data_IF_429305974509
#
_entry.id   IF_429305974509
#
_cell.length_a   1.000
_cell.length_b   1.000
_cell.length_c   1.000
_cell.angle_alpha   90.00
_cell.angle_beta   90.00
_cell.angle_gamma   90.00
#
_symmetry.space_group_name_H-M   'P 1'
#
loop_
_entity.id
_entity.type
_entity.pdbx_description
1 polymer ?
#
# COMPACT_ATOMS: atom_id res chain seq x y z
N UNK A 1 5.46 -11.47 -30.03
CA UNK A 1 5.90 -11.20 -28.79
C UNK A 1 4.71 -10.69 -28.22
N UNK A 2 3.72 -11.25 -27.02
CA UNK A 2 3.25 -10.73 -26.52
C UNK A 2 3.86 -9.75 -25.51
N UNK A 3 3.25 -8.27 -25.71
CA UNK A 3 3.76 -6.83 -25.14
C UNK A 3 2.79 -7.86 -23.29
N UNK A 4 3.98 -8.16 -22.76
CA UNK A 4 3.89 -8.92 -21.11
C UNK A 4 3.30 -7.66 -20.18
N UNK A 5 1.86 -7.91 -20.03
CA UNK A 5 1.18 -5.97 -19.52
C UNK A 5 1.70 -5.96 -18.20
N UNK A 6 1.75 -4.62 -17.81
CA UNK A 6 2.48 -4.16 -16.57
C UNK A 6 0.61 -4.17 -15.25
N UNK A 7 0.69 -4.58 -14.19
CA UNK A 7 0.50 -5.23 -12.98
C UNK A 7 0.54 -3.93 -12.27
N UNK A 8 0.21 -2.92 -12.19
CA UNK A 8 0.26 -1.56 -11.43
C UNK A 8 -0.30 -1.81 -9.75
N UNK A 9 0.63 -1.98 -8.97
CA UNK A 9 0.70 -2.62 -7.69
C UNK A 9 0.21 -1.56 -6.82
N UNK A 10 0.22 -0.48 -7.16
CA UNK A 10 -0.58 0.37 -6.01
C UNK A 10 -1.58 1.76 -6.44
N UNK A 11 -2.56 1.47 -6.66
CA UNK A 11 -2.95 2.38 -7.07
C UNK A 11 -4.03 2.82 -5.80
N UNK A 12 -4.92 4.14 -6.10
CA UNK A 12 -6.00 4.42 -4.92
C UNK A 12 -7.31 5.21 -5.44
N UNK A 13 -8.19 4.45 -5.17
CA UNK A 13 -9.44 4.96 -5.81
C UNK A 13 -10.63 5.24 -4.85
N UNK A 14 -11.52 6.14 -5.35
CA UNK A 14 -12.67 7.32 -4.38
C UNK A 14 -13.63 7.52 -5.73
N UNK A 15 -15.10 7.49 -5.30
CA UNK A 15 -16.10 8.12 -5.71
C UNK A 15 -16.08 9.19 -5.35
N UNK A 16 -16.89 10.18 -6.48
CA UNK A 16 -17.47 11.14 -6.18
C UNK A 16 -18.11 11.49 -4.47
N UNK A 17 -18.65 10.59 -4.08
CA UNK A 17 -19.21 10.49 -2.90
C UNK A 17 -18.38 10.46 -1.80
N UNK A 18 -16.87 10.51 -1.49
CA UNK A 18 -15.54 10.52 -0.93
C UNK A 18 -14.67 10.97 -1.27
N UNK A 19 -14.89 12.73 -1.16
CA UNK A 19 -14.14 13.14 -1.82
C UNK A 19 -14.11 14.88 -0.71
N UNK A 20 -14.32 14.54 0.62
CA UNK A 20 -14.26 15.69 1.53
C UNK A 20 -13.49 15.14 2.71
N UNK A 21 -13.25 16.16 3.34
CA UNK A 21 -12.40 15.67 5.08
C UNK A 21 -13.02 14.67 6.22
N UNK A 22 -14.54 14.73 5.61
CA UNK A 22 -14.87 13.83 6.64
C UNK A 22 -14.94 12.45 6.15
N UNK A 23 -14.70 12.35 5.19
CA UNK A 23 -14.53 11.21 4.61
C UNK A 23 -12.81 10.70 4.54
N UNK A 24 -12.07 11.39 4.25
CA UNK A 24 -10.76 11.34 4.20
C UNK A 24 -10.21 12.72 5.40
N UNK A 25 -9.38 12.28 6.28
CA UNK A 25 -8.67 13.47 7.28
C UNK A 25 -7.88 14.27 5.95
N UNK A 26 -7.30 14.14 5.16
CA UNK A 26 -5.89 14.54 4.79
C UNK A 26 -6.80 15.57 3.94
N UNK A 27 -8.16 15.44 3.24
CA UNK A 27 -8.71 15.98 2.42
C UNK A 27 -8.90 17.22 2.72
N UNK A 28 -8.42 18.49 2.36
CA UNK A 28 -8.78 20.01 2.66
C UNK A 28 -9.74 20.49 1.96
N UNK A 29 -10.58 21.56 2.27
CA UNK A 29 -10.76 22.43 0.98
C UNK A 29 -10.07 22.88 -0.17
N UNK A 30 -10.37 22.10 -0.89
CA UNK A 30 -9.19 22.89 -2.51
C UNK A 30 -8.24 22.22 -2.97
N UNK A 31 -8.11 21.17 -1.47
CA UNK A 31 -7.10 20.01 -2.19
C UNK A 31 -7.13 19.48 -3.94
N UNK A 32 -6.05 19.43 -4.36
CA UNK A 32 -6.52 19.20 -6.13
C UNK A 32 -7.02 17.27 -6.53
N UNK A 33 -6.87 16.87 -5.44
CA UNK A 33 -7.19 15.98 -5.30
C UNK A 33 -8.71 15.22 -4.57
N UNK A 34 -9.56 16.48 -3.96
CA UNK A 34 -10.35 16.11 -3.21
C UNK A 34 -11.72 16.68 -4.59
N UNK A 35 -11.35 15.09 -5.24
CA UNK A 35 -12.33 14.69 -6.26
C UNK A 35 -12.27 13.62 -6.81
N UNK A 36 -13.51 12.73 -7.32
CA UNK A 36 -13.25 11.40 -8.09
C UNK A 36 -12.15 10.97 -8.69
N UNK A 37 -11.74 9.91 -8.29
CA UNK A 37 -10.22 9.96 -9.19
C UNK A 37 -11.17 7.76 -8.74
N UNK A 38 -12.09 7.52 -10.37
CA UNK A 38 -12.20 6.06 -10.61
C UNK A 38 -11.46 5.40 -11.60
N UNK A 39 -11.83 4.25 -11.84
CA UNK A 39 -11.15 3.37 -12.98
C UNK A 39 -11.16 3.85 -14.36
N UNK A 40 -12.23 4.43 -14.93
CA UNK A 40 -11.80 5.27 -16.02
C UNK A 40 -11.18 6.71 -15.94
N UNK A 41 -11.55 7.37 -14.84
CA UNK A 41 -10.36 8.57 -14.81
C UNK A 41 -8.96 7.77 -14.66
N UNK A 42 -8.34 6.89 -14.37
CA UNK A 42 -6.92 5.84 -14.44
C UNK A 42 -6.70 5.69 -15.49
N UNK A 43 -7.97 5.15 -16.39
CA UNK A 43 -7.27 4.45 -17.63
C UNK A 43 -7.58 5.71 -19.09
N UNK A 44 -8.05 6.83 -18.87
CA UNK A 44 -7.80 7.94 -19.15
C UNK A 44 -6.05 8.24 -19.00
N UNK A 45 -5.34 8.46 -18.43
CA UNK A 45 -4.46 9.04 -18.26
C UNK A 45 -2.95 7.98 -18.34
N UNK A 46 -3.41 6.33 -18.01
CA UNK A 46 -2.48 5.69 -18.34
C UNK A 46 -2.04 4.87 -20.20
N UNK A 47 -0.63 5.00 -20.58
CA UNK A 47 -0.72 4.95 -22.25
C UNK A 47 0.88 3.95 -21.89
N UNK A 48 0.68 2.90 -22.51
CA UNK A 48 -0.25 1.73 -22.65
C UNK A 48 -0.93 1.48 -21.41
N UNK A 49 -2.23 1.27 -21.04
CA UNK A 49 -2.88 1.40 -20.21
C UNK A 49 -2.01 -0.65 -19.09
N UNK A 50 -2.01 -0.52 -18.12
CA UNK A 50 -1.93 -2.23 -17.32
C UNK A 50 -3.21 -2.30 -17.39
N UNK A 51 -2.22 -3.91 -17.65
CA UNK A 51 -3.24 -5.38 -17.99
C UNK A 51 -4.32 -5.52 -16.43
N UNK A 52 -3.87 -4.66 -15.43
CA UNK A 52 -4.62 -4.87 -14.01
C UNK A 52 -3.99 -4.04 -12.73
N UNK A 53 -4.64 -4.03 -11.48
CA UNK A 53 -3.98 -2.86 -10.89
C UNK A 53 -4.19 -3.50 -9.10
N UNK A 54 -3.47 -3.59 -8.52
CA UNK A 54 -4.05 -3.68 -7.11
C UNK A 54 -4.13 -2.32 -6.43
N UNK A 55 -5.62 -2.20 -6.06
CA UNK A 55 -6.13 -1.36 -5.09
C UNK A 55 -5.86 -1.55 -3.58
N UNK A 56 -5.15 -0.13 -3.23
CA UNK A 56 -4.63 -0.01 -1.62
C UNK A 56 -5.45 1.28 -0.72
N UNK A 57 -5.71 0.90 0.24
CA UNK A 57 -6.79 1.67 1.00
C UNK A 57 -6.61 2.72 1.02
N UNK A 58 -7.47 3.67 1.04
CA UNK A 58 -6.98 5.40 1.01
C UNK A 58 -6.82 6.78 1.75
N UNK A 59 -6.96 5.81 3.28
CA UNK A 59 -6.67 6.53 4.73
C UNK A 59 -8.15 7.26 5.00
N UNK A 60 -8.85 6.33 5.00
CA UNK A 60 -10.60 6.65 5.34
C UNK A 60 -10.22 7.53 6.33
N UNK A 61 -11.52 8.29 6.59
CA UNK A 61 -11.35 9.07 8.20
C UNK A 61 -11.87 8.09 9.31
N UNK A 62 -10.84 8.48 10.46
CA UNK A 62 -11.36 7.83 11.78
C UNK A 62 -11.65 8.82 12.53
N UNK A 63 -12.68 8.49 13.52
CA UNK A 63 -12.84 9.75 14.52
C UNK A 63 -11.75 9.83 15.61
N UNK A 64 -11.17 8.82 15.77
CA UNK A 64 -9.80 8.96 16.82
C UNK A 64 -8.80 7.26 16.06
N UNK A 65 -7.82 7.65 16.89
CA UNK A 65 -6.27 6.95 16.44
C UNK A 65 -6.93 5.10 17.40
N UNK A 66 -7.65 5.31 18.58
CA UNK A 66 -8.35 4.08 18.96
C UNK A 66 -9.81 3.91 18.77
N UNK A 67 -10.14 2.80 18.73
CA UNK A 67 -11.76 2.02 18.74
C UNK A 67 -12.07 2.69 20.21
N UNK A 68 -13.82 2.92 19.98
CA UNK A 68 -14.40 3.54 21.43
C UNK A 68 -13.79 2.18 22.64
N UNK A 69 -13.89 3.00 24.20
CA UNK A 69 -13.85 1.90 24.90
C UNK A 69 -14.75 0.21 24.69
N UNK A 70 -14.42 -0.55 24.61
CA UNK A 70 -14.76 -1.71 24.64
C UNK A 70 -14.39 -2.89 25.71
N UNK A 71 -15.46 -2.63 26.66
CA UNK A 71 -15.84 -3.55 27.88
C UNK A 71 -15.78 -4.82 27.92
N UNK A 72 -15.25 -5.25 28.96
CA UNK A 72 -15.19 -6.98 29.16
C UNK A 72 -16.82 -7.51 28.92
N UNK A 73 -18.07 -6.77 29.55
CA UNK A 73 -19.07 -7.17 29.16
C UNK A 73 -19.68 -6.90 28.15
N UNK A 74 -19.42 -6.05 27.46
CA UNK A 74 -19.47 -6.02 26.08
C UNK A 74 -19.74 -7.36 25.17
N UNK A 75 -20.93 -7.81 24.34
CA UNK A 75 -21.26 -8.98 24.09
C UNK A 75 -20.60 -8.57 22.35
N UNK A 76 -20.11 -9.63 21.47
CA UNK A 76 -20.13 -9.11 20.06
C UNK A 76 -20.50 -8.47 19.32
N UNK A 77 -21.73 -8.85 19.74
CA UNK A 77 -22.72 -7.44 18.96
C UNK A 77 -22.62 -6.29 19.41
N UNK A 78 -22.42 -5.60 20.43
CA UNK A 78 -21.99 -4.58 21.21
C UNK A 78 -21.05 -4.13 20.56
N UNK A 79 -19.56 -4.89 20.44
CA UNK A 79 -18.76 -4.39 19.77
C UNK A 79 -18.45 -4.53 18.75
N UNK A 80 -19.56 -5.15 17.52
CA UNK A 80 -19.56 -4.63 16.12
C UNK A 80 -19.84 -3.46 15.94
N UNK A 81 -20.88 -3.46 16.45
CA UNK A 81 -21.71 -2.07 16.58
C UNK A 81 -21.29 -0.89 16.56
N UNK A 82 -20.24 -0.74 18.07
CA UNK A 82 -19.47 -0.04 18.01
C UNK A 82 -18.11 0.28 16.96
N UNK A 83 -17.49 -0.48 16.77
CA UNK A 83 -16.83 -0.77 15.59
C UNK A 83 -17.16 -0.29 14.51
N UNK A 84 -18.68 -0.28 13.73
CA UNK A 84 -19.57 -0.37 12.45
C UNK A 84 -19.99 1.19 12.32
N UNK A 85 -19.53 1.92 13.72
CA UNK A 85 -19.44 3.53 13.51
C UNK A 85 -18.10 4.11 13.89
N UNK A 86 -17.33 3.81 14.58
CA UNK A 86 -16.37 4.11 14.34
C UNK A 86 -15.17 3.86 13.34
N UNK A 87 -15.18 2.72 12.70
CA UNK A 87 -14.92 3.10 11.12
C UNK A 87 -15.65 2.86 9.90
N UNK A 88 -17.27 3.67 10.18
CA UNK A 88 -17.50 3.98 9.17
C UNK A 88 -16.92 4.43 7.94
N UNK A 89 -16.04 5.47 7.74
CA UNK A 89 -15.63 5.65 6.25
C UNK A 89 -14.82 4.81 5.57
N UNK A 90 -13.62 3.86 6.14
CA UNK A 90 -13.15 2.65 6.26
C UNK A 90 -14.29 1.53 5.45
N UNK A 91 -15.29 1.34 5.85
CA UNK A 91 -16.30 0.55 5.76
C UNK A 91 -16.76 0.73 4.34
N UNK A 92 -17.20 2.18 4.24
CA UNK A 92 -17.80 2.76 2.99
C UNK A 92 -16.68 2.22 1.99
N UNK A 93 -15.34 2.20 2.34
CA UNK A 93 -14.36 2.12 1.07
C UNK A 93 -14.72 0.42 0.51
N UNK A 94 -15.33 -0.09 1.49
CA UNK A 94 -15.18 -1.52 0.98
C UNK A 94 -16.76 -1.78 0.15
N UNK A 95 -17.49 -0.99 0.52
CA UNK A 95 -19.00 -0.60 -0.25
C UNK A 95 -18.30 -0.50 -1.79
N UNK A 96 -17.83 0.46 -1.94
CA UNK A 96 -17.45 1.12 -3.21
C UNK A 96 -16.48 -0.24 -4.06
N UNK A 97 -15.51 -0.43 -3.48
CA UNK A 97 -15.13 -2.09 -3.72
C UNK A 97 -15.81 -2.93 -4.44
N UNK A 98 -16.68 -3.56 -3.49
CA UNK A 98 -17.65 -4.74 -3.39
C UNK A 98 -18.27 -4.13 -5.21
N UNK A 99 -19.04 -2.68 -5.16
CA UNK A 99 -19.78 -2.61 -6.54
C UNK A 99 -18.81 -2.71 -7.49
N UNK A 100 -17.70 -2.20 -7.53
CA UNK A 100 -16.23 -2.44 -8.52
C UNK A 100 -16.37 -4.04 -8.78
N UNK A 101 -16.32 -4.77 -7.84
CA UNK A 101 -15.70 -6.48 -8.26
C UNK A 101 -17.08 -7.13 -8.57
N UNK A 102 -18.20 -6.54 -8.03
CA UNK A 102 -19.69 -6.73 -8.65
C UNK A 102 -20.09 -6.55 -9.90
N UNK A 103 -19.31 -5.23 -10.74
CA UNK A 103 -19.43 -4.61 -11.80
C UNK A 103 -21.12 -4.09 -12.03
N UNK A 104 -21.38 -3.28 -10.96
CA UNK A 104 -22.62 -3.03 -10.81
C UNK A 104 -22.10 -1.31 -10.14
N UNK A 105 -21.79 -0.25 -11.32
CA UNK A 105 -21.22 1.13 -11.03
C UNK A 105 -22.35 1.84 -10.22
N UNK A 106 -22.28 2.70 -9.35
CA UNK A 106 -23.30 3.70 -8.99
C UNK A 106 -22.96 5.16 -9.64
N UNK A 107 -23.60 6.48 -9.54
CA UNK A 107 -23.59 7.75 -9.98
C UNK A 107 -22.36 7.80 -9.81
N UNK A 108 -21.31 8.44 -9.63
CA UNK A 108 -19.78 9.15 -9.19
C UNK A 108 -18.73 8.16 -9.05
N UNK A 109 -19.08 6.59 -9.08
CA UNK A 109 -18.06 5.53 -8.69
C UNK A 109 -16.95 5.98 -9.95
N UNK A 110 -16.92 6.50 -11.11
CA UNK A 110 -16.11 6.62 -11.74
C UNK A 110 -15.34 5.12 -12.83
N UNK A 111 -16.55 4.19 -12.96
CA UNK A 111 -16.19 3.10 -13.77
C UNK A 111 -17.02 2.92 -14.51
N UNK A 112 -16.95 1.85 -15.22
CA UNK A 112 -17.90 0.95 -16.14
C UNK A 112 -17.78 -0.53 -15.77
N UNK A 113 -18.69 -1.11 -15.86
CA UNK A 113 -18.83 -2.42 -15.67
C UNK A 113 -17.88 -3.53 -16.83
N UNK A 114 -17.36 -2.99 -17.77
CA UNK A 114 -16.55 -3.43 -18.23
C UNK A 114 -14.71 -3.85 -18.00
N UNK A 115 -14.88 -2.44 -16.75
CA UNK A 115 -13.45 -1.64 -16.30
C UNK A 115 -13.65 -2.81 -15.21
N UNK A 116 -14.26 -3.27 -14.41
CA UNK A 116 -13.97 -4.17 -13.15
C UNK A 116 -13.27 -5.49 -12.82
N UNK A 117 -13.00 -6.00 -13.99
CA UNK A 117 -11.77 -7.06 -14.22
C UNK A 117 -10.48 -6.14 -14.00
N UNK A 118 -10.07 -4.80 -14.33
CA UNK A 118 -9.02 -4.34 -14.36
C UNK A 118 -8.39 -4.26 -12.65
N UNK A 119 -9.34 -4.39 -11.84
CA UNK A 119 -9.16 -4.44 -10.32
C UNK A 119 -8.89 -6.29 -10.04
N UNK A 120 -6.99 -6.44 -9.47
CA UNK A 120 -6.92 -7.69 -9.15
C UNK A 120 -6.80 -8.39 -7.99
N UNK A 121 -7.04 -7.11 -7.21
CA UNK A 121 -7.10 -7.50 -5.85
C UNK A 121 -6.75 -6.17 -5.34
N UNK A 122 -7.13 -6.40 -3.90
CA UNK A 122 -6.95 -4.81 -2.79
C UNK A 122 -6.40 -5.00 -1.51
N UNK A 123 -5.78 -4.30 -0.88
CA UNK A 123 -5.12 -4.15 0.41
C UNK A 123 -6.25 -3.18 0.92
N UNK A 124 -6.99 -3.54 2.00
CA UNK A 124 -7.68 -2.99 2.67
C UNK A 124 -6.94 -2.38 4.09
N UNK A 125 -8.07 -1.52 4.93
CA UNK A 125 -7.61 -1.09 6.15
C UNK A 125 -7.86 -2.27 7.22
N UNK A 126 -7.32 -2.29 8.16
CA UNK A 126 -7.46 -2.68 9.52
C UNK A 126 -6.66 -2.55 10.76
N UNK A 127 -6.89 -2.31 11.96
CA UNK A 127 -6.52 -2.15 13.03
C UNK A 127 -5.49 -2.67 14.11
N UNK A 128 -4.50 -3.00 13.28
CA UNK A 128 -3.79 -4.12 13.77
C UNK A 128 -3.33 -3.82 15.03
N UNK A 129 -3.33 -2.40 16.04
CA UNK A 129 -2.80 -2.28 16.82
C UNK A 129 -3.88 -2.39 18.34
N UNK A 130 -5.01 -2.94 18.00
CA UNK A 130 -5.94 -3.26 19.12
C UNK A 130 -5.75 -4.56 19.18
N UNK A 131 -6.11 -4.52 20.77
CA UNK A 131 -6.22 -6.13 21.07
C UNK A 131 -6.75 -7.09 20.45
N UNK A 132 -6.58 -8.33 20.18
CA UNK A 132 -6.78 -9.58 19.56
C UNK A 132 -8.45 -9.78 18.89
N UNK A 133 -9.32 -9.46 20.25
CA UNK A 133 -10.42 -9.72 20.18
C UNK A 133 -11.41 -8.45 19.25
N UNK A 134 -10.93 -7.26 19.69
CA UNK A 134 -10.97 -6.16 19.11
C UNK A 134 -10.98 -6.39 17.10
N UNK A 135 -9.35 -6.45 16.89
CA UNK A 135 -8.66 -6.57 16.03
C UNK A 135 -10.10 -8.12 14.87
N UNK A 136 -9.91 -9.13 15.20
CA UNK A 136 -10.85 -9.87 15.01
C UNK A 136 -12.73 -9.99 14.62
N UNK A 137 -13.29 -8.88 15.78
CA UNK A 137 -14.70 -8.54 15.33
C UNK A 137 -14.30 -7.34 14.13
N UNK A 138 -13.82 -6.59 14.41
CA UNK A 138 -13.45 -5.77 13.01
C UNK A 138 -13.53 -6.56 11.41
N UNK A 139 -12.26 -7.25 11.74
CA UNK A 139 -12.23 -8.33 10.27
C UNK A 139 -13.64 -9.05 10.24
N UNK A 140 -14.49 -9.53 11.16
CA UNK A 140 -15.78 -10.17 11.00
C UNK A 140 -16.47 -8.93 10.37
N UNK A 141 -16.70 -7.57 11.14
CA UNK A 141 -18.16 -6.78 10.33
C UNK A 141 -17.24 -6.24 8.79
N UNK A 142 -15.84 -6.06 8.28
CA UNK A 142 -15.00 -5.84 7.41
C UNK A 142 -15.77 -7.31 6.47
N UNK A 143 -15.62 -8.41 6.38
CA UNK A 143 -16.10 -9.51 5.49
C UNK A 143 -17.63 -9.22 5.50
N UNK A 144 -18.26 -8.95 6.38
CA UNK A 144 -19.74 -8.94 6.42
C UNK A 144 -19.85 -7.76 5.34
N UNK A 145 -19.49 -6.52 5.66
CA UNK A 145 -19.43 -5.55 4.74
C UNK A 145 -19.26 -5.90 3.28
N UNK A 146 -17.81 -6.42 2.97
CA UNK A 146 -17.34 -6.99 1.81
C UNK A 146 -18.21 -7.79 0.91
N UNK A 147 -18.66 -8.58 1.21
CA UNK A 147 -19.16 -9.56 0.89
C UNK A 147 -18.75 -11.05 0.36
N UNK A 148 -18.86 -11.73 -0.17
CA UNK A 148 -18.14 -13.08 -0.68
C UNK A 148 -17.82 -12.63 -1.71
N UNK A 149 -17.70 -11.85 -2.55
CA UNK A 149 -17.06 -11.57 -3.97
C UNK A 149 -15.79 -10.75 -3.99
N UNK A 150 -16.08 -9.80 -2.81
CA UNK A 150 -15.00 -8.59 -2.94
C UNK A 150 -14.15 -9.19 -2.03
N UNK A 151 -14.54 -9.83 -1.02
CA UNK A 151 -13.33 -10.85 -0.01
C UNK A 151 -12.70 -11.96 -1.08
N UNK A 152 -12.65 -12.46 -1.87
CA UNK A 152 -12.47 -12.89 -2.65
C UNK A 152 -10.58 -12.08 -3.10
N UNK A 153 -11.02 -10.74 -3.65
CA UNK A 153 -10.35 -10.46 -3.90
C UNK A 153 -9.49 -9.37 -3.17
N UNK A 154 -9.64 -9.57 -1.56
CA UNK A 154 -9.00 -9.07 -0.65
C UNK A 154 -7.79 -9.55 -1.14
N UNK A 155 -6.46 -9.02 -0.94
CA UNK A 155 -5.11 -10.39 -1.01
C UNK A 155 -4.22 -9.06 0.38
N UNK A 156 -4.38 -8.65 0.79
CA UNK A 156 -3.89 -8.21 2.02
C UNK A 156 -4.17 -6.50 3.04
N UNK A 157 -3.30 -6.17 3.99
CA UNK A 157 -4.42 -5.05 4.88
C UNK A 157 -3.23 -4.05 4.63
N UNK A 158 -3.30 -3.31 4.86
CA UNK A 158 -2.75 -1.77 5.60
C UNK A 158 -3.37 -0.95 7.37
N UNK A 159 -2.46 -0.57 7.62
CA UNK A 159 -2.12 0.25 8.67
C UNK A 159 -1.31 1.11 8.42
N UNK A 160 -1.29 2.77 7.97
CA UNK A 160 -0.52 3.68 8.31
C UNK A 160 -0.15 4.18 9.16
N UNK A 161 1.39 4.00 8.72
CA UNK A 161 2.63 3.89 10.06
C UNK A 161 3.47 4.89 9.50
N UNK A 162 3.28 6.20 8.76
CA UNK A 162 3.43 7.30 8.10
C UNK A 162 2.42 8.61 8.74
N UNK A 163 3.36 9.66 8.54
CA UNK A 163 2.68 10.98 8.86
C UNK A 163 2.26 10.90 10.49
N UNK A 164 2.88 10.38 11.27
CA UNK A 164 2.29 9.71 12.80
C UNK A 164 3.31 11.15 13.61
N UNK A 165 3.81 11.68 12.98
CA UNK A 165 5.22 12.14 13.48
C UNK A 165 6.24 11.24 14.59
N UNK A 166 7.28 11.99 14.80
CA UNK A 166 8.95 11.35 15.24
C UNK A 166 8.25 10.28 16.46
N UNK A 167 8.97 9.44 16.69
CA UNK A 167 8.73 8.39 17.49
C UNK A 167 7.61 7.85 18.14
N UNK A 168 6.29 8.17 17.35
CA UNK A 168 4.85 7.96 17.78
C UNK A 168 4.60 6.20 17.09
N UNK A 169 5.69 5.78 15.95
CA UNK A 169 5.32 4.34 15.15
C UNK A 169 6.35 3.45 16.09
N UNK A 170 7.19 3.81 16.52
CA UNK A 170 8.13 3.34 17.07
C UNK A 170 7.31 2.78 18.73
N UNK A 171 7.40 3.93 19.63
CA UNK A 171 6.32 3.77 20.78
C UNK A 171 4.46 3.27 20.53
N UNK A 172 4.36 3.62 19.80
CA UNK A 172 2.79 2.17 19.17
C UNK A 172 2.88 0.81 19.31
N UNK A 173 4.31 0.47 18.50
CA UNK A 173 4.55 -0.93 18.26
C UNK A 173 5.03 -1.28 19.59
N UNK A 174 6.06 -1.10 19.99
CA UNK A 174 6.33 -1.02 21.32
C UNK A 174 5.46 -1.39 22.24
N UNK A 175 4.60 -0.63 22.28
CA UNK A 175 3.71 -0.71 23.72
C UNK A 175 2.75 -2.13 23.13
N UNK A 176 2.14 -2.35 21.77
CA UNK A 176 1.73 -3.44 21.19
C UNK A 176 1.86 -3.88 20.33
N UNK A 177 2.91 -4.79 20.76
CA UNK A 177 3.86 -5.40 20.01
C UNK A 177 2.75 -6.76 20.19
N UNK A 178 2.55 -7.30 21.13
CA UNK A 178 1.72 -8.54 21.17
C UNK A 178 0.37 -8.70 20.22
N UNK A 179 0.07 -7.65 20.80
CA UNK A 179 -0.83 -7.44 19.19
C UNK A 179 -1.01 -7.34 18.17
N UNK A 180 0.15 -6.33 17.79
CA UNK A 180 0.54 -6.40 16.47
C UNK A 180 1.17 -7.77 16.06
N UNK A 181 1.71 -8.75 16.84
CA UNK A 181 2.36 -10.26 16.45
C UNK A 181 1.28 -11.04 16.34
N UNK A 182 0.42 -11.49 17.41
CA UNK A 182 -1.25 -12.15 16.90
C UNK A 182 -1.91 -11.49 16.06
N UNK A 183 -2.38 -10.16 15.73
CA UNK A 183 -2.78 -10.18 14.72
C UNK A 183 -2.71 -9.80 13.01
N UNK A 184 -1.30 -9.75 12.88
CA UNK A 184 -0.60 -10.21 12.03
C UNK A 184 -0.74 -11.74 11.63
N UNK A 185 -0.27 -12.72 12.65
CA UNK A 185 -0.07 -14.11 12.56
C UNK A 185 -2.03 -14.36 12.11
N UNK A 186 -3.18 -13.89 12.37
CA UNK A 186 -4.14 -14.03 12.30
C UNK A 186 -4.65 -14.04 11.08
N UNK A 187 -4.42 -13.33 10.29
CA UNK A 187 -4.19 -13.07 9.15
C UNK A 187 -4.37 -14.75 8.18
N UNK A 188 -3.19 -15.34 8.93
CA UNK A 188 -3.09 -16.86 8.18
C UNK A 188 -4.11 -17.85 8.48
N UNK A 189 -4.81 -17.15 8.98
CA UNK A 189 -6.22 -18.03 9.70
C UNK A 189 -7.45 -18.04 9.03
N UNK A 190 -7.25 -16.61 8.22
CA UNK A 190 -8.65 -16.41 7.40
C UNK A 190 -8.79 -17.06 6.03
N UNK A 191 -9.86 -17.70 5.63
CA UNK A 191 -10.21 -18.23 4.56
C UNK A 191 -10.42 -17.26 3.61
N UNK A 192 -10.03 -17.65 2.36
CA UNK A 192 -10.58 -17.09 1.09
C UNK A 192 -9.54 -15.93 0.27
N UNK A 193 -9.74 -15.44 -0.36
CA UNK A 193 -9.21 -14.64 -0.92
C UNK A 193 -7.28 -14.67 -1.59
N UNK A 194 -6.54 -15.32 -0.85
CA UNK A 194 -4.87 -15.61 -0.87
C UNK A 194 -4.43 -16.10 -0.09
N UNK A 195 -3.58 -17.42 -0.83
CA UNK A 195 -2.79 -18.30 -0.15
C UNK A 195 -1.64 -17.62 0.70
N UNK A 196 -1.83 -16.54 0.77
CA UNK A 196 -0.42 -15.66 1.81
C UNK A 196 -0.76 -14.70 2.01
N UNK A 197 -1.37 -13.70 2.63
CA UNK A 197 -1.73 -12.19 3.28
C UNK A 197 -0.46 -11.59 3.49
N UNK A 198 -0.92 -10.03 2.78
CA UNK A 198 0.20 -9.64 2.63
C UNK A 198 -0.19 -8.49 3.73
N UNK A 199 0.80 -7.99 4.15
CA UNK A 199 0.96 -6.45 5.08
C UNK A 199 1.78 -5.36 4.36
N UNK A 200 1.01 -4.26 3.74
CA UNK A 200 1.60 -3.46 3.25
C UNK A 200 2.22 -2.36 3.84
N UNK A 201 3.46 -2.14 4.20
CA UNK A 201 4.01 -1.25 5.12
C UNK A 201 4.31 0.06 4.76
N UNK A 202 3.60 1.05 5.55
CA UNK A 202 3.79 2.99 4.65
C UNK A 202 4.21 3.07 6.07
N UNK A 203 5.44 3.68 5.61
CA UNK A 203 6.61 4.45 6.74
C UNK A 203 6.90 5.61 5.98
N UNK A 204 7.20 6.83 6.63
CA UNK A 204 8.41 8.19 6.42
C UNK A 204 8.97 7.85 7.06
N UNK A 205 10.48 7.48 6.05
CA UNK A 205 11.70 7.83 6.59
C UNK A 205 12.20 9.82 6.90
N UNK A 206 11.53 10.34 6.00
CA UNK A 206 11.55 12.25 5.67
C UNK A 206 11.35 12.69 6.65
N UNK A 207 9.51 12.16 7.00
CA UNK A 207 8.94 13.26 7.81
C UNK A 207 9.29 12.65 9.21
N UNK A 208 9.00 11.81 9.16
CA UNK A 208 8.61 10.85 10.46
C UNK A 208 10.51 10.56 11.31
N UNK A 209 11.44 10.69 10.51
CA UNK A 209 12.56 9.88 10.55
C UNK A 209 12.49 9.00 10.60
N UNK A 210 13.45 7.88 10.97
CA UNK A 210 14.20 6.66 10.33
C UNK A 210 13.57 5.70 11.55
N UNK A 211 13.45 5.84 13.07
CA UNK A 211 12.83 4.90 13.57
C UNK A 211 11.34 4.13 13.51
N UNK A 212 10.72 4.67 12.91
CA UNK A 212 9.54 3.92 12.56
C UNK A 212 10.28 2.48 11.38
N UNK A 213 11.57 2.64 10.27
CA UNK A 213 11.36 1.65 10.14
C UNK A 213 12.53 0.71 10.46
N UNK A 214 13.26 1.43 11.75
CA UNK A 214 13.68 0.08 12.41
C UNK A 214 12.75 -0.45 13.53
N UNK A 215 11.39 -0.05 14.08
CA UNK A 215 10.17 -0.45 14.63
C UNK A 215 10.17 -1.48 14.00
N UNK A 216 9.54 -1.19 12.73
CA UNK A 216 8.64 -2.37 11.75
C UNK A 216 9.68 -3.30 11.20
N UNK A 217 11.18 -3.42 11.37
CA UNK A 217 12.32 -4.25 11.63
C UNK A 217 12.15 -5.53 12.49
N UNK A 218 11.94 -4.78 13.87
CA UNK A 218 11.82 -5.79 14.70
C UNK A 218 10.83 -6.42 15.09
N UNK A 219 9.30 -5.47 14.78
CA UNK A 219 8.32 -6.14 14.61
C UNK A 219 8.31 -7.47 13.88
N UNK A 220 8.83 -7.34 12.91
CA UNK A 220 8.85 -8.57 11.69
C UNK A 220 9.95 -10.06 12.44
N UNK A 221 10.75 -9.41 12.87
CA UNK A 221 11.63 -10.44 13.71
C UNK A 221 10.78 -11.10 15.01
N UNK A 222 10.26 -10.51 15.42
CA UNK A 222 9.22 -11.05 16.64
C UNK A 222 8.58 -11.85 15.63
N UNK A 223 7.50 -11.13 14.87
CA UNK A 223 6.65 -12.45 13.87
C UNK A 223 7.23 -13.58 13.41
N UNK A 224 8.54 -13.40 12.90
CA UNK A 224 9.12 -14.80 12.66
C UNK A 224 9.49 -15.63 13.60
N UNK A 225 9.91 -15.43 14.54
CA UNK A 225 10.00 -15.82 15.83
C UNK A 225 8.47 -16.50 16.35
N UNK A 226 7.52 -16.08 16.21
CA UNK A 226 6.44 -16.49 16.67
C UNK A 226 5.65 -17.25 15.66
N UNK A 227 5.73 -16.90 14.35
CA UNK A 227 5.98 -18.02 13.05
C UNK A 227 6.14 -19.18 13.27
N UNK A 228 7.61 -19.76 13.77
CA UNK A 228 8.69 -20.54 14.03
C UNK A 228 8.31 -21.27 14.84
N UNK A 229 7.49 -21.11 16.13
CA UNK A 229 7.28 -21.68 17.64
C UNK A 229 5.80 -22.21 17.07
N UNK A 230 4.89 -21.87 16.54
CA UNK A 230 3.81 -22.19 16.41
C UNK A 230 3.87 -23.14 14.91
N UNK A 231 5.02 -23.64 14.55
CA UNK A 231 5.12 -24.51 13.03
C UNK A 231 3.71 -24.09 12.17
N UNK A 232 4.19 -22.80 12.01
CA UNK A 232 3.20 -22.81 10.41
C UNK A 232 4.18 -22.35 9.38
N UNK A 233 3.48 -23.38 8.44
CA UNK A 233 4.23 -23.25 6.99
C UNK A 233 4.55 -22.32 5.89
N UNK A 234 3.42 -21.37 6.10
CA UNK A 234 3.27 -20.25 5.38
C UNK A 234 3.71 -19.17 5.92
N UNK A 235 4.66 -18.01 5.54
CA UNK A 235 5.03 -17.13 6.28
C UNK A 235 3.98 -15.76 5.95
N UNK A 236 3.40 -14.60 6.71
CA UNK A 236 2.76 -13.87 6.56
C UNK A 236 3.85 -12.96 5.73
N UNK A 237 3.51 -12.09 4.38
CA UNK A 237 4.32 -11.37 3.17
C UNK A 237 4.04 -9.87 3.97
N UNK A 238 5.22 -9.11 3.73
CA UNK A 238 5.37 -7.63 3.96
C UNK A 238 5.61 -6.94 2.59
N UNK A 239 5.15 -6.54 2.17
CA UNK A 239 5.67 -5.05 0.98
C UNK A 239 5.59 -3.63 1.45
N UNK A 240 6.98 -3.43 1.22
CA UNK A 240 7.21 -2.14 1.66
C UNK A 240 7.51 -1.17 0.29
N UNK A 241 6.39 -0.14 0.86
CA UNK A 241 5.89 0.85 0.50
C UNK A 241 6.78 1.87 -0.34
N UNK A 242 7.14 2.78 -1.08
CA UNK A 242 7.59 4.10 -1.86
C UNK A 242 9.02 4.40 -1.26
N UNK A 243 9.46 2.93 -1.29
CA UNK A 243 11.43 3.09 -0.76
C UNK A 243 11.28 3.03 0.66
N UNK A 244 10.23 3.43 1.49
CA UNK A 244 10.13 3.82 2.66
C UNK A 244 10.36 5.37 3.01
N UNK A 245 9.50 5.69 1.49
CA UNK A 245 9.38 7.62 1.62
C UNK A 245 11.20 8.37 2.08
N UNK A 246 11.97 7.84 1.56
CA UNK A 246 13.58 8.72 2.22
C UNK A 246 13.94 10.14 1.36
N UNK A 247 14.19 10.78 2.13
CA UNK A 247 14.24 12.32 1.71
C UNK A 247 15.13 12.23 0.28
N UNK A 248 14.88 12.92 -1.05
CA UNK A 248 15.33 12.76 -2.38
C UNK A 248 16.05 14.05 -2.39
N UNK A 249 16.85 14.36 -3.25
CA UNK A 249 17.78 15.43 -3.78
C UNK A 249 17.82 15.45 -5.38
N UNK A 250 17.85 16.89 -5.78
CA UNK A 250 17.92 16.42 -7.53
C UNK A 250 19.76 16.27 -7.08
N UNK A 251 20.48 16.60 -6.25
CA UNK A 251 22.13 16.26 -6.19
C UNK A 251 21.84 14.95 -5.45
N UNK A 252 22.44 13.96 -5.84
CA UNK A 252 22.68 12.57 -5.34
C UNK A 252 23.12 12.64 -4.08
N UNK A 253 23.03 12.84 -3.04
CA UNK A 253 22.92 12.01 -1.75
C UNK A 253 23.17 10.70 -1.59
N UNK A 254 23.95 9.86 -0.56
CA UNK A 254 23.62 8.39 -0.53
C UNK A 254 22.91 8.68 0.55
N UNK A 255 22.03 7.20 0.39
CA UNK A 255 20.94 7.24 1.34
C UNK A 255 21.76 7.10 3.22
N UNK A 256 20.85 7.34 3.77
CA UNK A 256 21.74 7.26 5.21
C UNK A 256 22.16 5.78 5.58
N UNK A 257 22.91 5.87 6.53
CA UNK A 257 23.11 4.22 6.94
C UNK A 257 22.10 3.27 7.50
N UNK A 258 21.49 3.82 8.06
CA UNK A 258 19.97 3.21 9.00
C UNK A 258 19.40 3.14 7.72
N UNK A 259 18.35 3.50 6.70
CA UNK A 259 18.33 3.18 5.81
C UNK A 259 18.87 2.02 4.93
N UNK A 260 20.30 2.11 4.43
CA UNK A 260 20.98 0.65 4.17
C UNK A 260 21.12 -0.35 4.94
N UNK A 261 21.30 0.09 6.13
CA UNK A 261 21.33 -1.34 7.05
C UNK A 261 20.03 -1.86 7.10
N UNK A 262 18.98 -1.18 7.21
CA UNK A 262 17.32 -2.03 7.76
C UNK A 262 16.90 -2.18 6.32
N UNK A 263 17.26 -2.27 5.15
CA UNK A 263 17.02 -2.81 3.70
C UNK A 263 17.73 -4.04 3.77
N UNK A 264 19.17 -3.78 3.91
CA UNK A 264 19.80 -4.90 3.86
C UNK A 264 19.42 -6.33 5.00
N UNK A 265 19.15 -5.64 6.06
CA UNK A 265 18.73 -6.68 7.40
C UNK A 265 17.59 -7.88 6.51
N UNK A 266 16.54 -6.72 5.98
CA UNK A 266 15.15 -6.93 5.90
C UNK A 266 15.44 -8.34 4.65
N UNK A 267 16.49 -8.23 3.95
CA UNK A 267 16.80 -8.57 2.49
C UNK A 267 16.82 -10.48 2.11
N UNK A 268 17.18 -11.26 3.47
CA UNK A 268 16.90 -12.32 3.90
C UNK A 268 15.91 -13.20 3.91
N UNK A 269 15.01 -12.11 4.55
CA UNK A 269 13.06 -12.97 3.96
C UNK A 269 12.69 -12.59 3.07
N UNK A 270 12.39 -13.95 2.21
CA UNK A 270 12.11 -13.94 1.31
C UNK A 270 10.47 -13.67 1.04
N UNK A 271 9.80 -12.99 1.90
CA UNK A 271 8.33 -12.84 1.87
C UNK A 271 8.17 -11.45 2.04
N UNK A 272 9.86 -10.26 2.46
CA UNK A 272 9.04 -9.42 1.85
C UNK A 272 9.70 -8.87 0.56
N UNK A 273 9.03 -7.73 0.06
CA UNK A 273 9.02 -6.97 -1.32
C UNK A 273 8.55 -5.94 -1.45
N UNK A 274 9.11 -5.33 -2.39
CA UNK A 274 9.74 -3.88 -2.42
C UNK A 274 8.74 -3.13 -3.32
N UNK A 275 7.80 -1.91 -3.25
CA UNK A 275 7.21 -0.99 -4.24
C UNK A 275 8.40 0.22 -4.71
N UNK A 276 8.35 0.00 -6.35
CA UNK A 276 8.78 1.63 -6.63
C UNK A 276 7.61 2.14 -7.01
N UNK A 277 7.28 3.18 -6.21
CA UNK A 277 5.91 4.09 -6.24
C UNK A 277 6.54 5.13 -5.11
N UNK A 278 5.20 6.32 -5.18
CA UNK A 278 5.28 7.25 -4.12
C UNK A 278 6.55 8.47 -4.61
N UNK A 279 7.52 8.24 -5.39
CA UNK A 279 9.01 8.92 -5.73
C UNK A 279 8.81 10.74 -5.19
N UNK A 280 7.68 11.25 -5.97
CA UNK A 280 7.58 12.39 -6.33
C UNK A 280 7.32 13.43 -5.29
N UNK A 281 6.50 13.17 -3.86
CA UNK A 281 6.30 13.85 -2.83
C UNK A 281 7.57 13.92 -2.19
N UNK A 282 8.93 13.19 -1.98
CA UNK A 282 9.46 12.86 -1.54
C UNK A 282 11.21 14.31 -1.18
N UNK A 283 11.38 14.33 -2.78
CA UNK A 283 11.99 15.22 -2.92
C UNK A 283 11.93 16.76 -1.81
N UNK A 284 13.11 16.81 -1.53
CA UNK A 284 13.40 18.22 -0.88
C UNK A 284 12.73 19.84 -1.40
N UNK A 285 12.91 19.23 -2.79
CA UNK A 285 12.85 21.15 -3.23
C UNK A 285 11.58 20.83 -4.03
N UNK A 286 11.43 22.33 -4.35
CA UNK A 286 9.86 22.57 -4.79
C UNK A 286 10.36 23.67 -6.05
N UNK A 287 9.78 23.38 -7.34
CA UNK A 287 9.04 22.45 -7.85
C UNK A 287 10.17 20.95 -7.81
N UNK A 288 9.48 19.47 -7.75
CA UNK A 288 10.24 18.25 -8.25
C UNK A 288 11.12 18.39 -9.39
N UNK A 289 11.71 17.96 -9.67
CA UNK A 289 12.33 17.77 -11.46
C UNK A 289 11.53 16.90 -12.11
N UNK A 290 10.98 17.79 -12.84
CA UNK A 290 10.58 17.00 -14.28
C UNK A 290 11.37 16.39 -15.19
N UNK A 291 12.51 16.61 -15.41
CA UNK A 291 13.09 15.36 -16.13
C UNK A 291 13.65 14.47 -15.63
N UNK A 292 13.51 12.82 -16.65
CA UNK A 292 14.19 11.66 -16.21
C UNK A 292 15.93 11.81 -16.09
N UNK A 293 16.43 12.06 -16.67
CA UNK A 293 18.24 12.24 -16.17
C UNK A 293 18.08 12.82 -14.51
N UNK A 294 17.71 14.23 -14.28
CA UNK A 294 17.66 14.23 -13.12
C UNK A 294 17.38 13.45 -12.02
N UNK A 295 15.84 13.08 -12.52
CA UNK A 295 15.48 12.17 -11.44
C UNK A 295 16.17 10.81 -11.32
N UNK A 296 16.51 10.64 -12.28
CA UNK A 296 17.51 8.90 -12.38
C UNK A 296 18.56 9.60 -11.30
N UNK A 297 19.57 10.44 -11.89
CA UNK A 297 20.44 11.01 -10.69
C UNK A 297 20.21 10.79 -9.04
N UNK A 298 18.73 11.28 -8.42
CA UNK A 298 18.66 11.51 -7.01
C UNK A 298 18.17 10.20 -7.08
N UNK A 299 17.75 9.13 -7.66
CA UNK A 299 17.46 7.67 -7.47
C UNK A 299 17.90 6.83 -7.36
N UNK A 300 18.95 6.90 -8.07
CA UNK A 300 20.13 5.52 -8.48
C UNK A 300 20.68 4.90 -7.20
N UNK A 301 21.31 5.72 -6.33
CA UNK A 301 21.57 5.07 -5.24
C UNK A 301 20.61 4.11 -4.23
N UNK A 302 19.23 5.07 -4.11
CA UNK A 302 18.64 3.90 -3.53
C UNK A 302 18.04 2.89 -4.56
N UNK A 303 17.71 2.61 -5.95
CA UNK A 303 17.60 1.86 -6.77
C UNK A 303 18.36 0.62 -6.87
N UNK A 304 19.86 1.44 -6.64
CA UNK A 304 20.93 -0.23 -6.64
C UNK A 304 20.55 -0.49 -5.19
N UNK A 305 20.57 -0.26 -4.36
CA UNK A 305 20.79 -1.24 -2.85
C UNK A 305 18.97 -1.92 -3.03
N UNK A 306 18.55 -1.56 -3.54
CA UNK A 306 17.02 -2.29 -3.38
C UNK A 306 16.83 -3.01 -4.38
N UNK A 307 16.94 -2.98 -5.14
CA UNK A 307 17.90 -4.18 -6.58
C UNK A 307 18.55 -5.13 -6.01
N UNK A 308 19.77 -4.80 -5.64
CA UNK A 308 20.76 -5.85 -4.82
C UNK A 308 19.79 -6.51 -3.13
N UNK A 309 19.00 -5.64 -2.72
CA UNK A 309 18.56 -6.55 -1.26
C UNK A 309 17.69 -7.68 -1.84
N UNK A 310 16.63 -6.96 -2.56
CA UNK A 310 15.07 -7.56 -3.13
C UNK A 310 15.32 -8.54 -4.48
N UNK A 311 16.19 -9.09 -5.08
CA UNK A 311 16.48 -9.75 -6.42
C UNK A 311 15.19 -10.30 -6.24
N UNK A 312 14.62 -10.04 -7.83
CA UNK A 312 13.35 -10.50 -8.20
C UNK A 312 11.80 -9.93 -7.58
N UNK A 313 12.35 -9.47 -6.36
CA UNK A 313 10.63 -9.16 -5.34
C UNK A 313 10.63 -7.41 -5.47
N UNK A 314 11.00 -6.30 -6.37
CA UNK A 314 11.16 -5.46 -6.33
C UNK A 314 9.69 -5.08 -7.67
N UNK A 315 8.34 -4.17 -7.51
CA UNK A 315 7.80 -4.39 -8.10
C UNK A 315 7.31 -3.05 -8.32
N UNK A 316 6.86 -2.53 -9.57
CA UNK A 316 6.03 -1.16 -9.94
C UNK A 316 4.91 -1.05 -9.43
N UNK A 317 4.72 0.12 -8.93
CA UNK A 317 3.33 0.58 -8.51
C UNK A 317 3.16 2.11 -8.71
N UNK A 318 2.54 2.62 -9.41
CA UNK A 318 2.36 4.14 -9.57
C UNK A 318 2.14 5.36 -8.47
N UNK A 319 1.68 4.90 -7.36
CA UNK A 319 0.91 5.49 -6.31
C UNK A 319 -0.13 6.48 -7.02
N UNK A 320 -1.10 6.03 -8.00
CA UNK A 320 -2.00 6.94 -8.72
C UNK A 320 -3.09 7.28 -7.92
N UNK A 321 -4.24 8.41 -8.15
CA UNK A 321 -3.42 9.51 -8.31
C UNK A 321 -2.50 10.42 -7.06
N UNK A 322 -2.34 9.58 -6.30
CA UNK A 322 -1.31 10.72 -5.15
C UNK A 322 -0.01 11.01 -5.74
N UNK A 323 0.52 9.80 -6.73
CA UNK A 323 1.76 10.50 -7.56
C UNK A 323 1.71 12.25 -8.13
N UNK A 324 0.83 12.71 -8.12
CA UNK A 324 0.38 13.93 -8.37
C UNK A 324 0.70 14.75 -7.51
N UNK A 325 0.98 14.38 -5.80
CA UNK A 325 1.82 15.29 -5.38
C UNK A 325 2.86 15.66 -5.47
N UNK A 326 3.47 16.35 -5.50
CA UNK A 326 4.44 16.68 -5.80
C UNK A 326 4.93 15.85 -7.24
N UNK A 327 3.65 15.78 -7.94
CA UNK A 327 4.18 14.87 -9.32
C UNK A 327 4.00 16.54 -10.11
N UNK A 328 5.46 16.53 -11.06
CA UNK A 328 5.94 17.48 -11.63
C UNK A 328 5.68 17.74 -13.03
N UNK A 329 4.91 16.77 -13.68
CA UNK A 329 4.19 16.63 -14.83
C UNK A 329 2.34 16.83 -14.61
N UNK A 330 1.92 16.75 -13.52
CA UNK A 330 0.58 17.03 -13.61
C UNK A 330 -0.07 15.53 -13.16
N UNK A 331 -1.62 15.88 -12.89
CA UNK A 331 -2.33 14.83 -13.54
C UNK A 331 -2.52 13.94 -14.90
N UNK A 332 -2.43 14.35 -15.58
CA UNK A 332 -2.41 13.66 -16.82
C UNK A 332 -0.72 13.26 -17.48
N UNK A 333 0.21 13.46 -17.04
CA UNK A 333 1.43 13.42 -16.97
C UNK A 333 2.30 12.61 -15.84
N UNK A 334 2.26 12.49 -14.59
CA UNK A 334 3.55 12.41 -13.25
C UNK A 334 2.93 10.48 -13.62
N UNK A 335 2.17 9.83 -13.84
CA UNK A 335 2.03 8.40 -14.38
C UNK A 335 2.75 7.89 -15.35
N UNK A 336 2.50 8.71 -16.46
CA UNK A 336 4.07 8.41 -17.58
C UNK A 336 5.26 8.73 -17.23
N UNK A 337 5.38 9.49 -16.55
CA UNK A 337 6.67 10.00 -15.85
C UNK A 337 7.48 9.00 -15.02
N UNK A 338 6.68 8.63 -14.25
CA UNK A 338 7.09 7.86 -13.12
C UNK A 338 7.33 6.46 -13.67
N UNK A 339 6.42 6.17 -14.51
CA UNK A 339 6.60 4.75 -15.34
C UNK A 339 7.93 4.55 -16.47
N UNK A 340 8.16 6.17 -17.05
CA UNK A 340 9.19 6.25 -17.90
C UNK A 340 10.71 5.99 -17.27
N UNK A 341 10.69 6.70 -15.85
CA UNK A 341 12.02 6.92 -14.84
C UNK A 341 12.01 5.33 -14.86
N UNK A 342 11.02 4.54 -14.16
CA UNK A 342 11.27 3.05 -13.71
C UNK A 342 11.92 2.25 -15.16
N UNK A 343 11.68 2.77 -17.03
CA UNK A 343 11.91 1.98 -17.45
C UNK A 343 13.25 2.53 -17.93
N UNK A 344 13.44 3.77 -18.08
CA UNK A 344 14.70 4.15 -18.43
C UNK A 344 15.54 3.45 -17.34
N UNK A 345 15.54 3.82 -15.72
CA UNK A 345 16.56 2.87 -15.35
C UNK A 345 17.16 1.18 -15.57
N UNK A 346 15.74 0.55 -15.82
CA UNK A 346 16.37 -0.86 -15.96
C UNK A 346 16.75 -0.71 -17.73
N UNK A 347 16.56 0.27 -18.41
CA UNK A 347 17.03 -0.04 -19.58
C UNK A 347 18.61 0.67 -19.45
N UNK A 348 18.90 1.07 -18.42
CA UNK A 348 19.83 1.77 -18.28
C UNK A 348 21.20 0.50 -17.47
N UNK A 349 19.96 -0.14 -16.88
CA UNK A 349 21.62 -0.94 -15.78
C UNK A 349 21.07 -2.44 -17.11
N UNK A 350 20.70 -2.41 -18.34
CA UNK A 350 20.85 -3.42 -19.12
C UNK A 350 20.22 -4.69 -19.21
N UNK A 351 18.72 -4.58 -18.14
CA UNK A 351 17.88 -5.37 -17.97
C UNK A 351 16.85 -6.09 -19.14
N UNK A 352 16.90 -7.14 -19.38
CA UNK A 352 16.49 -7.61 -20.63
C UNK A 352 15.06 -7.82 -20.26
N UNK A 353 14.11 -8.29 -21.45
CA UNK A 353 12.41 -8.38 -20.83
C UNK A 353 12.14 -9.34 -20.20
N UNK A 354 12.42 -10.56 -19.83
CA UNK A 354 12.58 -11.23 -18.99
C UNK A 354 12.86 -10.62 -17.45
N UNK A 355 13.55 -9.87 -17.03
CA UNK A 355 14.18 -9.04 -16.18
C UNK A 355 12.84 -8.19 -15.39
N UNK A 356 12.24 -7.56 -16.45
CA UNK A 356 11.99 -6.60 -16.90
C UNK A 356 10.65 -6.87 -16.34
N UNK A 357 9.85 -7.88 -16.86
CA UNK A 357 8.46 -8.39 -16.20
C UNK A 357 8.37 -9.11 -14.95
N UNK A 358 9.37 -9.29 -14.15
CA UNK A 358 9.73 -9.47 -12.71
C UNK A 358 8.92 -8.20 -11.94
N UNK A 359 9.80 -6.77 -12.41
CA UNK A 359 9.35 -5.46 -11.92
C UNK A 359 8.06 -5.40 -12.01
N UNK A 360 7.46 -4.98 -13.62
CA UNK A 360 6.46 -5.09 -14.10
C UNK A 360 5.15 -6.01 -14.06
N UNK A 361 5.62 -7.05 -13.53
CA UNK A 361 4.25 -8.03 -13.46
C UNK A 361 4.48 -8.68 -12.00
N UNK A 362 5.43 -9.80 -12.25
CA UNK A 362 5.49 -11.11 -11.92
C UNK A 362 6.01 -10.76 -10.25
N UNK A 363 6.70 -9.76 -9.47
CA UNK A 363 6.64 -9.25 -8.19
C UNK A 363 5.61 -9.15 -7.76
N UNK A 364 4.71 -8.28 -8.77
CA UNK A 364 3.62 -8.00 -7.61
C UNK A 364 2.69 -9.57 -7.73
N UNK A 365 2.41 -10.29 -8.68
CA UNK A 365 1.36 -11.43 -8.94
C UNK A 365 2.20 -11.94 -7.56
N UNK A 366 3.46 -12.66 -7.50
CA UNK A 366 4.06 -13.37 -6.83
C UNK A 366 3.64 -12.83 -5.11
N UNK A 367 3.99 -11.68 -5.18
CA UNK A 367 3.13 -10.95 -3.40
C UNK A 367 2.01 -11.17 -3.23
N UNK A 368 1.15 -10.81 -3.97
CA UNK A 368 -0.45 -10.64 -3.80
C UNK A 368 -1.33 -12.37 -4.08
N UNK A 369 -0.81 -12.77 -4.58
CA UNK A 369 -1.38 -13.99 -4.92
C UNK A 369 -2.23 -14.04 -6.07
N UNK A 370 -2.17 -13.12 -7.06
CA UNK A 370 -2.86 -12.61 -8.32
C UNK A 370 -2.50 -12.88 -9.74
N UNK A 371 -3.04 -13.35 -10.82
CA UNK A 371 -2.50 -13.56 -11.85
C UNK A 371 -3.38 -12.29 -13.35
N UNK A 372 -2.80 -12.04 -13.94
CA UNK A 372 -3.52 -10.99 -15.14
C UNK A 372 -4.32 -11.72 -15.83
#
# INVERSE_FOLDING_TARGET
MSSSGVLDTHIHLWPSTATSSSNHGWMSPGHHLAKRHGISDYLTITSPQPSGFIYVETDRYLPSAEPPSINESDNDEDVKAKLRTWAKEPLEELRFLARIVEGKPEEGDGFVESEAKKMKGCVIYAPFHCAPRVFKAYLDVAREVAGPKLWQYVKGFRYLLQGKGDGVVAKMLQESEESWIQNLCALKRLEGGCEAWCFDVGVDTHRDGEEPMKAVGKLIAGLRQYEEKEGHENRVKFVLNHLAKPPLSPDPTPPSDVWLQTMTSLSSDKAIFMKLSGAFNEFTVSPTPSDVPTLLTALTPFLNHIFQCFPGRVMFGSDWPVCNVGGPAGEQGSWKLWREVVKTWMDRKGYVEEEKQKVWREAGEEAYGVAL
#
